data_IF_581260254248
#
_entry.id   IF_581260254248
#
_cell.length_a   1.000
_cell.length_b   1.000
_cell.length_c   1.000
_cell.angle_alpha   90.00
_cell.angle_beta   90.00
_cell.angle_gamma   90.00
#
_symmetry.space_group_name_H-M   'P 1'
#
loop_
_entity.id
_entity.type
_entity.pdbx_description
1 polymer ?
#
# COMPACT_ATOMS: atom_id res chain seq x y z
N UNK A 1 -5.71 -10.96 -7.94
CA UNK A 1 -7.22 -10.05 -7.51
C UNK A 1 -7.31 -9.32 -6.70
N UNK A 2 -7.85 -8.06 -6.64
CA UNK A 2 -7.67 -6.82 -5.95
C UNK A 2 -8.75 -6.92 -4.60
N UNK A 3 -8.02 -6.53 -3.62
CA UNK A 3 -8.99 -6.74 -2.28
C UNK A 3 -9.85 -5.98 -2.23
N UNK A 4 -11.17 -6.20 -1.44
CA UNK A 4 -12.23 -5.09 -1.71
C UNK A 4 -12.17 -3.94 -0.34
N UNK A 5 -13.40 -3.44 -0.54
CA UNK A 5 -13.39 -2.23 0.34
C UNK A 5 -13.61 -2.65 1.98
N UNK A 6 -14.58 -4.03 2.17
CA UNK A 6 -14.53 -4.60 3.22
C UNK A 6 -13.36 -5.07 4.06
N UNK A 7 -12.25 -5.06 3.17
CA UNK A 7 -11.37 -5.93 3.50
C UNK A 7 -9.76 -5.04 4.13
N UNK A 8 -10.50 -3.67 4.16
CA UNK A 8 -9.34 -2.25 4.92
C UNK A 8 -10.15 -1.44 5.94
N UNK A 9 -9.53 -1.36 6.49
CA UNK A 9 -9.80 -0.79 8.43
C UNK A 9 -10.30 0.66 8.03
N UNK A 10 -11.42 1.02 7.89
CA UNK A 10 -12.07 2.46 7.91
C UNK A 10 -11.70 3.02 9.81
N UNK A 11 -10.67 4.04 9.85
CA UNK A 11 -10.55 4.64 10.97
C UNK A 11 -10.09 6.16 10.82
N UNK A 12 -11.36 7.02 11.22
CA UNK A 12 -10.94 8.18 10.99
C UNK A 12 -11.44 9.17 9.44
N UNK A 13 -12.17 8.28 9.11
CA UNK A 13 -12.91 8.90 7.83
C UNK A 13 -11.75 8.48 6.42
N UNK A 14 -10.64 7.77 7.11
CA UNK A 14 -10.00 7.16 5.87
C UNK A 14 -9.71 5.23 6.41
N UNK A 15 -9.77 5.15 5.24
CA UNK A 15 -9.32 3.42 4.78
C UNK A 15 -7.97 3.14 4.70
N UNK A 16 -7.97 2.17 5.47
CA UNK A 16 -6.13 2.10 5.84
C UNK A 16 -6.06 0.69 5.42
N UNK A 17 -5.23 0.59 4.18
CA UNK A 17 -4.41 -0.87 3.49
C UNK A 17 -3.91 -1.23 4.60
N UNK A 18 -3.63 -2.58 4.51
CA UNK A 18 -2.17 -3.58 5.12
C UNK A 18 -1.25 -3.18 5.04
N UNK A 19 -0.93 -2.57 3.94
CA UNK A 19 0.32 -2.15 3.80
C UNK A 19 0.73 -0.55 4.00
N UNK A 20 -0.03 0.37 4.59
CA UNK A 20 -0.36 1.60 4.84
C UNK A 20 -0.26 1.16 6.51
N UNK A 21 -0.55 -0.01 7.33
CA UNK A 21 -0.36 -0.50 8.64
C UNK A 21 1.05 -0.87 8.89
N UNK A 22 1.75 -1.24 7.73
CA UNK A 22 2.99 -2.38 7.67
C UNK A 22 3.38 -0.71 7.62
N UNK A 23 3.48 -0.11 7.31
CA UNK A 23 4.49 1.32 6.92
C UNK A 23 4.20 2.58 7.72
N UNK A 24 3.07 2.46 9.20
CA UNK A 24 2.56 2.87 9.94
C UNK A 24 3.28 2.95 11.29
N UNK A 25 4.53 2.15 11.06
CA UNK A 25 5.58 2.76 12.46
C UNK A 25 5.47 4.23 12.43
N UNK A 26 6.38 5.18 11.17
CA UNK A 26 6.02 6.17 11.12
C UNK A 26 5.28 7.33 12.14
N UNK A 27 5.51 7.90 13.06
CA UNK A 27 4.94 8.26 14.47
C UNK A 27 3.56 9.19 13.78
N UNK A 28 2.87 9.15 14.93
CA UNK A 28 1.54 9.90 14.53
C UNK A 28 1.00 11.11 13.88
N UNK A 29 2.21 11.90 14.55
CA UNK A 29 2.28 13.40 13.99
C UNK A 29 3.12 13.50 12.60
N UNK A 30 3.86 12.72 11.98
CA UNK A 30 4.21 13.15 10.70
C UNK A 30 3.42 13.83 9.65
N UNK A 31 3.36 14.74 8.81
CA UNK A 31 2.58 15.12 7.95
C UNK A 31 2.00 13.76 6.81
N UNK A 32 0.86 14.73 6.05
CA UNK A 32 0.19 13.48 5.09
C UNK A 32 1.14 13.04 4.15
N UNK A 33 2.22 14.05 3.88
CA UNK A 33 3.25 13.55 2.78
C UNK A 33 4.52 12.37 3.63
N UNK A 34 3.89 12.26 4.78
CA UNK A 34 5.14 10.92 5.42
C UNK A 34 4.72 9.83 5.36
N UNK A 35 3.39 10.02 6.01
CA UNK A 35 2.31 8.68 6.13
C UNK A 35 1.53 8.23 4.79
N UNK A 36 1.53 9.24 3.93
CA UNK A 36 1.30 8.27 2.44
C UNK A 36 2.37 9.01 1.38
N UNK A 37 3.22 9.61 1.75
CA UNK A 37 4.00 9.57 0.27
C UNK A 37 4.67 8.33 0.03
N UNK A 38 5.45 7.64 1.10
CA UNK A 38 5.45 6.24 0.37
C UNK A 38 4.74 5.64 -0.59
N UNK A 39 3.12 5.36 0.00
CA UNK A 39 2.49 4.71 -1.13
C UNK A 39 2.52 5.05 -2.09
N UNK A 40 2.55 6.75 -2.51
CA UNK A 40 2.27 7.26 -4.02
C UNK A 40 3.23 7.24 -4.73
N UNK A 41 4.39 7.17 -4.04
CA UNK A 41 5.58 7.43 -4.39
C UNK A 41 6.01 5.59 -5.10
N UNK A 42 6.01 4.92 -4.45
CA UNK A 42 5.66 3.26 -4.95
C UNK A 42 4.62 3.34 -6.10
N UNK A 43 3.07 3.92 -6.05
CA UNK A 43 2.43 3.98 -7.28
C UNK A 43 3.40 4.88 -8.51
N UNK A 44 3.54 6.07 -8.25
CA UNK A 44 4.23 7.01 -9.13
C UNK A 44 5.00 5.76 -9.80
N UNK A 45 6.06 5.14 -8.84
CA UNK A 45 7.36 4.69 -9.87
C UNK A 45 6.92 3.00 -10.43
N UNK A 46 5.82 2.57 -9.96
CA UNK A 46 4.95 1.28 -10.71
C UNK A 46 4.43 1.80 -11.75
N UNK A 47 3.59 3.45 -12.01
CA UNK A 47 3.65 3.73 -13.21
C UNK A 47 4.27 4.09 -14.14
N UNK A 48 5.49 4.90 -13.84
CA UNK A 48 6.36 4.97 -14.73
C UNK A 48 7.47 4.37 -15.18
N UNK A 49 7.75 3.20 -14.88
CA UNK A 49 8.55 1.50 -15.57
C UNK A 49 7.58 0.78 -16.55
N UNK A 50 6.49 1.04 -16.71
CA UNK A 50 5.84 0.30 -17.62
C UNK A 50 4.31 0.60 -17.61
N UNK A 51 3.34 -1.03 -18.51
CA UNK A 51 2.17 -0.62 -18.09
C UNK A 51 1.73 -0.99 -17.15
N UNK A 52 0.60 -0.32 -16.70
CA UNK A 52 -0.69 -0.01 -15.12
C UNK A 52 -0.28 -1.36 -14.74
N UNK A 53 -1.08 -2.01 -15.89
CA UNK A 53 -1.77 -3.53 -15.57
C UNK A 53 -0.37 -4.69 -14.77
N UNK A 54 0.37 -4.77 -15.64
CA UNK A 54 1.67 -5.44 -15.34
C UNK A 54 2.37 -5.25 -14.19
N UNK A 55 2.16 -3.77 -14.14
CA UNK A 55 3.35 -3.40 -12.31
C UNK A 55 2.48 -3.75 -11.69
N UNK A 56 0.87 -3.05 -11.75
CA UNK A 56 0.21 -3.77 -10.01
C UNK A 56 0.42 -5.36 -10.29
N UNK A 57 0.30 -6.04 -10.97
CA UNK A 57 0.51 -7.42 -10.95
C UNK A 57 1.56 -7.75 -10.44
N UNK A 58 2.82 -7.41 -10.92
CA UNK A 58 3.90 -7.56 -9.88
C UNK A 58 3.92 -6.97 -8.71
N UNK A 59 3.33 -5.84 -8.50
CA UNK A 59 3.26 -5.44 -6.76
C UNK A 59 2.40 -5.81 -6.05
N UNK A 60 1.21 -6.75 -6.44
CA UNK A 60 0.35 -7.66 -5.72
C UNK A 60 0.81 -8.66 -5.82
N UNK A 61 1.88 -9.12 -6.25
CA UNK A 61 2.73 -10.77 -6.35
C UNK A 61 3.52 -10.41 -4.94
N UNK A 62 4.38 -9.26 -4.92
CA UNK A 62 5.24 -8.80 -3.81
C UNK A 62 4.96 -8.98 -2.63
N UNK A 63 3.57 -8.21 -2.60
CA UNK A 63 2.92 -8.29 -1.40
C UNK A 63 2.33 -9.61 -0.92
N UNK A 64 1.68 -10.30 -1.58
CA UNK A 64 1.39 -11.54 -1.39
C UNK A 64 2.34 -12.77 -1.02
N UNK A 65 3.97 -12.76 -1.70
CA UNK A 65 5.09 -13.23 -1.24
C UNK A 65 5.51 -12.50 0.65
N UNK A 66 5.20 -11.73 0.71
CA UNK A 66 5.55 -11.22 1.97
C UNK A 66 4.74 -11.25 2.97
N UNK A 67 3.27 -11.42 2.58
CA UNK A 67 2.54 -11.89 3.72
C UNK A 67 2.76 -13.42 3.96
N UNK A 68 2.91 -14.13 2.93
CA UNK A 68 3.03 -15.87 3.27
C UNK A 68 4.65 -16.05 4.11
N UNK A 69 5.16 -15.07 4.50
CA UNK A 69 6.78 -15.11 4.86
C UNK A 69 6.55 -14.08 6.35
N UNK A 70 5.05 -13.79 6.38
CA UNK A 70 4.57 -13.32 8.01
C UNK A 70 4.07 -14.58 8.61
N UNK A 71 3.17 -14.85 8.18
CA UNK A 71 2.73 -16.66 8.51
C UNK A 71 3.74 -17.28 9.29
#
# INVERSE_FOLDING_TARGET
MFSKLSDHDFKKGVFRTKFSQLVTPLGKESDWAHSKGPEYLWIGLALQYGNRIEQMERVMLALTNLSKALD
#
